data_IF_291065558520
#
_entry.id   IF_291065558520
#
_cell.length_a   1.000
_cell.length_b   1.000
_cell.length_c   1.000
_cell.angle_alpha   90.00
_cell.angle_beta   90.00
_cell.angle_gamma   90.00
#
_symmetry.space_group_name_H-M   'P 1'
#
loop_
_entity.id
_entity.type
_entity.pdbx_description
1 polymer ?
#
# COMPACT_ATOMS: atom_id res chain seq x y z
N UNK A 1 20.87 -12.27 -1.13
CA UNK A 1 20.76 -10.93 -1.01
C UNK A 1 20.12 -11.10 0.68
N UNK A 2 20.70 -10.10 1.10
CA UNK A 2 19.84 -9.87 2.87
C UNK A 2 18.54 -9.43 2.54
N UNK A 3 17.43 -9.78 3.78
CA UNK A 3 16.20 -9.45 3.17
C UNK A 3 16.01 -7.76 3.56
N UNK A 4 17.02 -7.14 4.34
CA UNK A 4 17.03 -5.93 4.83
C UNK A 4 17.06 -5.09 3.49
N UNK A 5 18.42 -5.49 2.78
CA UNK A 5 18.87 -4.83 1.60
C UNK A 5 17.45 -4.70 0.16
N UNK A 6 16.76 -5.87 0.70
CA UNK A 6 15.93 -6.30 -0.85
C UNK A 6 14.68 -5.30 -0.11
N UNK A 7 14.11 -4.97 1.23
CA UNK A 7 13.34 -3.87 1.60
C UNK A 7 13.52 -2.65 1.05
N UNK A 8 15.10 -2.16 1.83
CA UNK A 8 15.61 -0.58 1.40
C UNK A 8 15.25 -0.61 -0.52
N UNK A 9 15.92 -1.66 -1.12
CA UNK A 9 15.74 -1.66 -2.38
C UNK A 9 14.45 -1.31 -2.77
N UNK A 10 13.30 -2.34 -2.53
CA UNK A 10 11.35 -2.26 -2.33
C UNK A 10 11.22 -0.70 -2.57
N UNK A 11 11.54 -0.58 -1.43
CA UNK A 11 11.15 0.93 -0.88
C UNK A 11 11.69 1.99 -1.36
N UNK A 12 13.06 2.14 -1.87
CA UNK A 12 13.88 3.33 -2.98
C UNK A 12 13.13 3.10 -4.80
N UNK A 13 13.10 2.04 -4.90
CA UNK A 13 12.90 1.80 -6.37
C UNK A 13 11.47 2.39 -6.82
N UNK A 14 12.12 2.98 -7.95
CA UNK A 14 10.95 3.99 -9.01
C UNK A 14 10.48 3.38 -10.19
N UNK A 15 11.31 2.49 -10.48
CA UNK A 15 10.92 1.51 -12.30
C UNK A 15 9.81 0.11 -11.48
N UNK A 16 8.87 0.28 -12.48
CA UNK A 16 7.74 -0.92 -11.38
C UNK A 16 8.08 -2.06 -12.40
N UNK A 17 8.70 -2.16 -12.91
CA UNK A 17 9.05 -3.48 -13.14
C UNK A 17 10.22 -4.36 -12.27
N UNK A 18 11.26 -2.97 -11.98
CA UNK A 18 12.09 -3.94 -10.59
C UNK A 18 11.82 -3.89 -9.39
N UNK A 19 10.27 -2.74 -9.44
CA UNK A 19 10.18 -2.97 -7.47
C UNK A 19 9.12 -3.82 -8.27
N UNK A 20 8.19 -4.70 -8.59
CA UNK A 20 7.36 -5.53 -8.62
C UNK A 20 8.52 -6.94 -8.64
N UNK A 21 9.39 -6.92 -9.44
CA UNK A 21 10.74 -7.75 -9.22
C UNK A 21 11.14 -8.23 -7.69
N UNK A 22 11.28 -7.58 -7.14
CA UNK A 22 11.81 -7.24 -5.70
C UNK A 22 10.69 -7.40 -4.44
N UNK A 23 9.47 -6.98 -4.92
CA UNK A 23 8.25 -7.48 -4.05
C UNK A 23 8.01 -8.87 -3.99
N UNK A 24 7.63 -9.65 -5.15
CA UNK A 24 8.37 -10.90 -5.79
C UNK A 24 9.06 -11.88 -4.69
N UNK A 25 9.98 -11.03 -5.04
CA UNK A 25 11.50 -11.93 -4.26
C UNK A 25 11.42 -11.37 -2.69
N UNK A 26 10.75 -10.25 -1.61
CA UNK A 26 10.47 -10.42 -0.83
C UNK A 26 9.28 -11.09 0.28
N UNK A 27 8.31 -11.26 -0.77
CA UNK A 27 7.22 -12.37 -0.89
C UNK A 27 7.99 -13.51 -0.44
N UNK A 28 8.82 -14.15 -1.27
CA UNK A 28 9.62 -15.66 -1.53
C UNK A 28 10.21 -15.64 0.01
N UNK A 29 10.73 -14.32 0.57
CA UNK A 29 11.88 -13.93 1.72
C UNK A 29 11.36 -14.95 3.57
N UNK A 30 10.25 -15.13 3.37
CA UNK A 30 9.38 -15.30 4.28
C UNK A 30 9.04 -14.36 5.39
N UNK A 31 8.66 -14.72 6.64
CA UNK A 31 8.18 -13.97 7.79
C UNK A 31 8.79 -12.94 8.16
N UNK A 32 10.04 -12.47 7.76
CA UNK A 32 10.40 -10.83 8.68
C UNK A 32 10.33 -9.90 7.41
N UNK A 33 9.74 -10.28 5.92
CA UNK A 33 9.26 -9.35 5.35
C UNK A 33 8.49 -8.10 5.81
N UNK A 34 7.60 -8.17 6.00
CA UNK A 34 6.44 -7.87 6.39
C UNK A 34 6.21 -7.14 7.60
N UNK A 35 7.11 -7.10 8.83
CA UNK A 35 7.87 -6.37 9.98
C UNK A 35 8.74 -5.23 9.29
N UNK A 36 9.46 -5.37 8.39
CA UNK A 36 10.28 -4.69 7.77
C UNK A 36 10.04 -3.34 7.05
N UNK A 37 9.11 -4.07 5.94
CA UNK A 37 8.08 -3.33 5.21
C UNK A 37 7.24 -2.37 6.26
N UNK A 38 6.57 -3.10 7.21
CA UNK A 38 5.89 -1.77 7.93
C UNK A 38 6.40 -0.87 8.40
N UNK A 39 7.69 -0.97 8.75
CA UNK A 39 9.18 0.70 9.11
C UNK A 39 9.11 1.71 7.84
N UNK A 40 8.64 1.25 6.56
CA UNK A 40 8.48 1.83 5.73
C UNK A 40 7.17 3.09 5.82
N UNK A 41 6.22 2.50 6.40
CA UNK A 41 4.90 3.10 6.64
C UNK A 41 5.25 4.32 7.22
N UNK A 42 6.18 4.68 8.30
CA UNK A 42 6.69 5.82 9.35
C UNK A 42 7.20 6.83 8.66
N UNK A 43 7.94 6.43 7.20
CA UNK A 43 8.54 7.70 6.43
C UNK A 43 7.75 8.96 5.80
N UNK A 44 8.29 9.62 6.46
CA UNK A 44 8.06 11.41 5.93
C UNK A 44 7.05 11.37 4.35
N UNK A 45 8.14 10.36 3.35
CA UNK A 45 7.84 10.56 2.28
C UNK A 45 6.70 9.17 1.92
N UNK A 46 5.15 10.22 1.43
CA UNK A 46 4.31 9.51 1.14
C UNK A 46 4.26 8.37 0.12
N UNK A 47 5.45 8.80 -1.00
CA UNK A 47 5.63 7.50 -2.08
C UNK A 47 6.21 6.28 -0.94
N UNK A 48 7.15 6.68 -0.12
CA UNK A 48 8.12 5.40 0.42
C UNK A 48 6.50 4.91 1.45
N UNK A 49 5.82 5.34 1.50
CA UNK A 49 4.84 4.58 2.24
C UNK A 49 3.56 4.02 1.46
N UNK A 50 3.18 4.43 -0.02
CA UNK A 50 2.86 4.02 -0.93
C UNK A 50 3.31 2.53 -0.95
N UNK A 51 4.47 2.82 -1.07
CA UNK A 51 5.58 1.28 -2.32
C UNK A 51 5.46 0.67 -0.77
N UNK A 52 5.37 0.89 0.67
CA UNK A 52 5.15 0.00 1.85
C UNK A 52 3.84 -0.91 1.86
N UNK A 53 3.08 0.15 1.42
CA UNK A 53 1.68 -0.75 1.62
C UNK A 53 1.51 -1.92 -0.15
N UNK A 54 2.03 -1.44 -0.86
CA UNK A 54 2.25 -2.06 -1.88
C UNK A 54 2.93 -3.51 -1.39
N UNK A 55 3.71 -3.33 -1.19
CA UNK A 55 4.32 -4.67 -0.79
C UNK A 55 3.99 -5.35 0.15
N UNK A 56 3.74 -5.36 0.99
CA UNK A 56 2.86 -5.37 2.29
C UNK A 56 1.59 -6.32 1.09
N UNK A 57 0.54 -5.81 0.64
CA UNK A 57 -0.36 -6.26 -0.29
C UNK A 57 -0.59 -7.44 -1.32
N UNK A 58 1.42 -7.75 -1.39
CA UNK A 58 1.47 -8.79 -1.78
C UNK A 58 2.15 -10.01 -1.46
N UNK A 59 1.76 -9.66 -0.07
CA UNK A 59 2.39 -10.45 1.16
C UNK A 59 1.36 -11.37 1.35
N UNK A 60 1.26 -13.00 1.60
CA UNK A 60 0.28 -13.79 2.43
C UNK A 60 0.25 -13.64 3.92
N UNK A 61 -0.77 -13.34 4.31
CA UNK A 61 -0.41 -13.54 6.14
C UNK A 61 -1.09 -12.78 6.81
N UNK A 62 -1.60 -13.09 8.01
CA UNK A 62 -2.57 -11.73 9.23
C UNK A 62 -1.06 -10.31 9.25
N UNK A 63 0.18 -10.98 9.47
CA UNK A 63 0.47 -9.48 9.76
C UNK A 63 0.52 -8.68 8.80
N UNK A 64 0.56 -9.37 7.53
CA UNK A 64 1.04 -8.13 6.56
C UNK A 64 -0.68 -6.91 6.93
N UNK A 65 -1.73 -8.41 6.75
CA UNK A 65 -3.25 -7.40 7.30
C UNK A 65 -3.46 -6.55 8.16
N UNK A 66 -2.27 -7.08 9.63
CA UNK A 66 -2.30 -6.11 10.50
C UNK A 66 -1.84 -4.63 10.23
N UNK A 67 -0.87 -4.85 9.48
CA UNK A 67 0.11 -3.31 8.76
C UNK A 67 -0.96 -2.74 7.78
N UNK A 68 -1.59 -3.24 7.10
CA UNK A 68 -2.60 -3.02 6.39
C UNK A 68 -3.86 -2.24 6.95
N UNK A 69 -3.91 -2.67 8.44
CA UNK A 69 -4.89 -1.71 9.07
C UNK A 69 -4.54 -0.44 9.01
N UNK A 70 -3.23 -0.49 9.94
CA UNK A 70 -2.57 0.94 10.31
C UNK A 70 -2.94 1.77 9.28
N UNK A 71 -2.44 1.24 7.97
CA UNK A 71 -2.23 2.55 6.56
C UNK A 71 -3.78 2.53 6.16
N UNK A 72 -4.89 2.07 7.22
CA UNK A 72 -6.33 2.85 6.52
C UNK A 72 -6.21 4.28 7.15
N UNK A 73 -5.42 4.16 8.00
CA UNK A 73 -5.39 5.78 9.08
C UNK A 73 -4.73 7.19 8.62
N UNK A 74 -3.84 6.51 7.39
CA UNK A 74 -2.75 7.39 6.68
C UNK A 74 -3.23 8.71 6.76
N UNK A 75 -2.51 9.70 6.73
CA UNK A 75 -3.05 10.80 5.98
C UNK A 75 -3.10 11.35 4.95
N UNK A 76 -1.92 10.30 3.59
CA UNK A 76 -2.02 10.47 2.51
C UNK A 76 -3.23 9.27 2.12
N UNK A 77 -4.44 10.48 0.97
CA UNK A 77 -5.68 9.84 0.58
C UNK A 77 -5.26 8.43 0.02
N UNK A 78 -3.88 8.59 -1.22
CA UNK A 78 -3.87 7.33 -2.02
C UNK A 78 -2.98 6.17 -1.11
N UNK A 79 -2.35 6.25 -0.15
CA UNK A 79 -1.81 5.51 0.75
C UNK A 79 -3.31 4.54 1.40
N UNK A 80 -4.32 5.30 2.12
CA UNK A 80 -5.67 5.36 2.72
C UNK A 80 -6.00 4.40 1.35
N UNK A 81 -5.78 4.66 0.33
CA UNK A 81 -6.76 4.04 -1.00
C UNK A 81 -5.93 2.62 -1.35
N UNK A 82 -5.06 2.59 -1.43
CA UNK A 82 -4.08 1.50 -1.74
C UNK A 82 -4.19 0.67 -0.24
N UNK A 83 -4.46 0.30 0.21
CA UNK A 83 -4.56 -0.50 1.81
C UNK A 83 -5.65 -0.56 1.67
N UNK A 84 -6.85 0.27 1.58
CA UNK A 84 -8.08 -0.37 1.37
C UNK A 84 -8.87 -1.43 0.56
N UNK A 85 -7.87 -1.24 -0.88
CA UNK A 85 -8.05 -2.05 -1.74
C UNK A 85 -7.29 -3.16 -1.24
N UNK A 86 -6.53 -3.14 -0.71
CA UNK A 86 -5.24 -4.62 -0.62
C UNK A 86 -6.06 -5.51 0.47
N UNK A 87 -6.69 -4.60 1.20
CA UNK A 87 -7.37 -5.29 2.56
C UNK A 87 -8.86 -5.89 2.06
N UNK A 88 -9.45 -5.19 1.17
CA UNK A 88 -10.62 -5.83 -0.05
C UNK A 88 -10.20 -6.98 -0.03
N UNK A 89 -9.08 -6.96 -0.72
CA UNK A 89 -8.90 -8.14 -1.65
C UNK A 89 -8.34 -9.71 -0.43
N UNK A 90 -7.79 -9.20 0.16
CA UNK A 90 -8.15 -10.16 1.80
C UNK A 90 -9.08 -10.22 2.73
N UNK A 91 -10.61 -9.78 1.86
CA UNK A 91 -11.68 -9.76 2.74
C UNK A 91 -12.19 -9.37 3.83
N UNK A 92 -11.00 -8.09 4.30
CA UNK A 92 -11.31 -7.70 5.43
C UNK A 92 -12.51 -6.26 5.68
N UNK A 93 -13.73 -7.03 6.05
CA UNK A 93 -14.73 -5.70 6.03
C UNK A 93 -14.61 -4.55 6.19
N UNK A 94 -13.30 -3.84 7.25
CA UNK A 94 -13.04 -2.66 8.04
C UNK A 94 -12.54 -1.95 6.90
N UNK A 95 -12.00 -2.53 5.52
CA UNK A 95 -11.83 -1.34 4.04
C UNK A 95 -12.94 -0.72 3.62
N UNK A 96 -13.77 -1.43 3.95
CA UNK A 96 -15.10 -0.98 3.00
C UNK A 96 -15.75 0.23 3.49
N UNK A 97 -15.59 1.10 4.35
CA UNK A 97 -15.83 2.43 4.56
C UNK A 97 -15.10 3.72 3.65
N UNK A 98 -13.65 3.07 3.73
CA UNK A 98 -12.97 3.81 3.23
C UNK A 98 -13.01 3.96 1.15
N UNK A 99 -13.17 2.13 0.71
CA UNK A 99 -13.58 2.04 -0.61
C UNK A 99 -14.70 2.49 -0.81
N UNK A 100 -15.77 2.65 -0.39
CA UNK A 100 -17.22 3.08 -0.17
C UNK A 100 -16.61 5.31 -0.53
N UNK A 101 -16.32 5.89 0.20
CA UNK A 101 -15.08 7.45 0.11
C UNK A 101 -14.85 7.36 -1.04
N UNK A 102 -13.55 6.42 -1.46
CA UNK A 102 -12.82 6.84 -2.54
C UNK A 102 -13.92 6.85 -4.02
N UNK A 103 -15.12 5.90 -3.84
CA UNK A 103 -16.41 6.00 -4.98
C UNK A 103 -16.73 7.29 -4.70
N UNK A 104 -17.09 7.74 -3.30
CA UNK A 104 -17.50 9.05 -3.33
C UNK A 104 -17.00 10.45 -3.76
N UNK A 105 -15.79 10.46 -3.80
CA UNK A 105 -14.76 11.48 -3.56
C UNK A 105 -14.24 11.47 -4.85
N UNK A 106 -13.64 10.12 -5.56
CA UNK A 106 -13.34 10.18 -6.99
C UNK A 106 -14.83 10.53 -8.07
N UNK A 107 -16.17 10.11 -8.01
CA UNK A 107 -16.97 10.99 -8.57
C UNK A 107 -17.11 12.49 -8.52
N UNK A 108 -16.89 13.05 -7.38
CA UNK A 108 -16.61 14.85 -7.36
C UNK A 108 -15.79 14.85 -7.82
N UNK A 109 -14.65 14.24 -7.95
CA UNK A 109 -13.67 15.16 -8.85
C UNK A 109 -13.73 15.00 -10.43
N UNK A 110 -14.75 13.83 -10.82
CA UNK A 110 -14.78 14.10 -12.58
C UNK A 110 -15.97 14.97 -12.69
N UNK A 111 -16.98 15.66 -11.75
CA UNK A 111 -17.62 16.28 -11.82
C UNK A 111 -17.71 17.57 -11.60
N UNK A 112 -16.20 18.03 -11.61
CA UNK A 112 -15.74 19.40 -11.43
C UNK A 112 -15.17 19.63 -12.56
N UNK A 113 -15.20 19.13 -13.71
CA UNK A 113 -14.47 19.39 -15.03
C UNK A 113 -15.59 19.86 -15.53
N UNK A 114 -16.68 19.96 -15.39
CA UNK A 114 -17.65 20.47 -16.64
C UNK A 114 -18.78 21.63 -16.54
N UNK A 115 -18.09 22.64 -15.32
CA UNK A 115 -18.83 23.35 -15.16
C UNK A 115 -18.04 24.91 -15.49
N UNK A 116 -17.58 24.85 -16.76
CA UNK A 116 -17.16 26.10 -17.31
C UNK A 116 -17.66 26.20 -18.75
N UNK A 117 -18.87 26.60 -18.66
CA UNK A 117 -19.41 27.33 -20.31
C UNK A 117 -19.84 29.30 -19.69
#
# INVERSE_FOLDING_TARGET
>A
MPVEALVEAALSETEPNVADALRWALAQSGDRGPALLAKGLGSPVAAVRKRAVQSLAEMPGGKATEHLRDALTDPDAGVRGYAALALGTHGVAEAVPTLIDMIVTGRNDTDAADARY
#
